data_IF_907887493461
#
_entry.id   IF_907887493461
#
_cell.length_a   1.000
_cell.length_b   1.000
_cell.length_c   1.000
_cell.angle_alpha   90.00
_cell.angle_beta   90.00
_cell.angle_gamma   90.00
#
_symmetry.space_group_name_H-M   'P 1'
#
loop_
_entity.id
_entity.type
_entity.pdbx_description
1 polymer ?
#
# COMPACT_ATOMS: atom_id res chain seq x y z
N UNK A 1 -54.63 -29.91 -13.99
CA UNK A 1 -54.35 -31.09 -14.61
C UNK A 1 -52.95 -31.36 -14.64
N UNK A 2 -52.21 -32.98 -14.63
CA UNK A 2 -51.27 -33.33 -14.21
C UNK A 2 -49.66 -32.58 -14.01
N UNK A 3 -49.04 -33.15 -12.89
CA UNK A 3 -47.89 -34.34 -12.85
C UNK A 3 -46.97 -34.32 -13.55
N UNK A 4 -46.27 -34.31 -12.57
CA UNK A 4 -44.60 -34.81 -12.83
C UNK A 4 -43.75 -34.86 -11.48
N UNK A 5 -43.14 -35.55 -10.61
CA UNK A 5 -42.16 -35.36 -9.47
C UNK A 5 -41.08 -36.31 -10.38
N UNK A 6 -39.83 -35.64 -9.94
CA UNK A 6 -38.32 -36.58 -10.33
C UNK A 6 -37.32 -36.27 -9.20
N UNK A 7 -37.43 -37.75 -8.70
CA UNK A 7 -36.81 -37.82 -7.73
C UNK A 7 -35.00 -38.21 -8.00
N UNK A 8 -34.00 -38.28 -6.71
CA UNK A 8 -32.88 -39.02 -6.56
C UNK A 8 -31.44 -38.32 -7.40
N UNK A 9 -30.35 -38.24 -6.95
CA UNK A 9 -29.37 -39.27 -6.03
C UNK A 9 -28.53 -38.81 -5.16
N UNK A 10 -28.30 -39.06 -3.82
CA UNK A 10 -26.81 -39.00 -3.14
C UNK A 10 -26.02 -40.47 -3.49
N UNK A 11 -24.95 -39.46 -3.57
CA UNK A 11 -23.97 -40.32 -3.77
C UNK A 11 -22.83 -40.15 -2.69
N UNK A 12 -22.77 -41.06 -1.51
CA UNK A 12 -21.88 -40.92 -0.98
C UNK A 12 -20.40 -42.15 -0.96
N UNK A 13 -19.49 -41.63 -1.52
CA UNK A 13 -19.18 -42.63 -1.18
C UNK A 13 -17.44 -42.13 -0.56
N UNK A 14 -16.78 -43.32 0.89
CA UNK A 14 -15.88 -43.06 1.62
C UNK A 14 -14.49 -43.50 0.56
N UNK A 15 -13.59 -42.66 1.29
CA UNK A 15 -11.88 -42.82 1.23
C UNK A 15 -11.34 -42.41 2.35
N UNK A 16 -10.56 -42.84 3.50
CA UNK A 16 -9.79 -42.68 4.26
C UNK A 16 -8.47 -42.69 3.68
N UNK A 17 -7.27 -42.07 3.93
CA UNK A 17 -6.00 -42.50 3.38
C UNK A 17 -5.62 -40.92 3.26
N UNK A 18 -4.14 -40.78 4.13
CA UNK A 18 -2.91 -40.30 3.42
C UNK A 18 -2.90 -38.84 4.13
N UNK A 19 -2.48 -38.34 5.12
CA UNK A 19 -2.38 -37.40 5.76
C UNK A 19 -0.95 -37.43 5.22
N UNK A 20 -0.78 -35.96 4.19
CA UNK A 20 0.90 -35.78 3.82
C UNK A 20 1.19 -34.77 4.84
N UNK A 21 1.98 -34.23 5.57
CA UNK A 21 2.23 -33.10 6.00
C UNK A 21 3.55 -32.51 5.01
N UNK A 22 2.93 -32.07 3.83
CA UNK A 22 4.02 -31.13 3.14
C UNK A 22 3.31 -29.81 3.10
N UNK A 23 4.58 -29.10 3.79
CA UNK A 23 4.88 -27.33 3.39
C UNK A 23 4.92 -27.03 2.46
N UNK A 24 3.92 -26.02 2.69
CA UNK A 24 4.50 -24.78 1.56
C UNK A 24 4.26 -25.02 0.00
N UNK A 25 3.50 -25.60 -0.57
CA UNK A 25 2.94 -25.03 -1.94
C UNK A 25 1.12 -24.72 -1.73
N UNK A 26 1.03 -23.38 -1.87
CA UNK A 26 -0.45 -22.60 -1.67
C UNK A 26 -1.20 -23.26 -2.69
N UNK A 27 -2.16 -24.13 -2.98
CA UNK A 27 -2.85 -24.63 -3.89
C UNK A 27 -3.05 -23.30 -4.83
N UNK A 28 -3.17 -23.43 -6.00
CA UNK A 28 -3.41 -22.70 -7.11
C UNK A 28 -5.04 -22.27 -7.40
N UNK A 29 -5.58 -21.51 -5.90
CA UNK A 29 -7.12 -20.79 -6.18
C UNK A 29 -6.55 -20.10 -7.27
N UNK A 30 -7.08 -20.75 -8.33
CA UNK A 30 -8.08 -20.40 -9.20
C UNK A 30 -9.12 -18.79 -9.21
N UNK A 31 -7.81 -18.31 -10.52
CA UNK A 31 -7.91 -17.07 -10.60
C UNK A 31 -9.40 -16.48 -10.57
N UNK A 32 -9.99 -15.96 -9.22
CA UNK A 32 -11.05 -15.05 -9.56
C UNK A 32 -10.93 -14.64 -8.08
N UNK A 33 -10.05 -14.10 -7.55
CA UNK A 33 -9.70 -13.17 -6.09
C UNK A 33 -8.73 -11.86 -6.34
N UNK A 34 -8.69 -11.21 -5.16
CA UNK A 34 -7.62 -10.51 -4.88
C UNK A 34 -6.12 -10.76 -5.43
N UNK A 35 -5.45 -9.83 -6.26
CA UNK A 35 -5.31 -8.75 -6.99
C UNK A 35 -6.65 -9.39 -8.22
N UNK A 36 -7.54 -8.64 -8.89
CA UNK A 36 -7.97 -8.79 -10.25
C UNK A 36 -7.41 -8.66 -10.93
N UNK A 37 -6.26 -9.56 -11.45
CA UNK A 37 -5.30 -9.49 -12.62
C UNK A 37 -4.72 -11.20 -13.01
N UNK A 38 -4.62 -11.14 -13.59
CA UNK A 38 -3.14 -12.64 -13.94
C UNK A 38 -2.53 -12.88 -14.22
N UNK A 39 -1.79 -12.63 -13.39
CA UNK A 39 0.08 -12.37 -12.76
C UNK A 39 0.52 -14.19 -13.08
N UNK A 40 1.95 -14.43 -12.96
CA UNK A 40 2.50 -15.52 -13.28
C UNK A 40 3.00 -15.91 -11.58
N UNK A 41 3.16 -14.53 -10.61
CA UNK A 41 4.00 -15.21 -9.36
C UNK A 41 2.89 -14.12 -8.43
N UNK A 42 2.41 -14.22 -7.55
CA UNK A 42 1.38 -14.17 -6.28
C UNK A 42 1.84 -14.06 -4.98
N UNK A 43 3.53 -14.93 -5.10
CA UNK A 43 4.09 -14.97 -3.78
C UNK A 43 4.76 -13.61 -2.79
N UNK A 44 4.07 -13.07 -1.82
CA UNK A 44 4.65 -12.22 -0.78
C UNK A 44 6.33 -12.14 -1.02
N UNK A 45 6.64 -13.30 -0.73
CA UNK A 45 8.03 -13.25 -0.47
C UNK A 45 8.98 -12.77 -1.53
N UNK A 46 7.86 -12.73 -2.78
CA UNK A 46 8.81 -12.29 -3.84
C UNK A 46 8.85 -10.54 -3.64
N UNK A 47 8.54 -10.02 -3.25
CA UNK A 47 8.46 -8.78 -3.29
C UNK A 47 9.55 -7.68 -2.24
N UNK A 48 10.14 -7.45 -2.85
CA UNK A 48 11.57 -6.25 -1.58
C UNK A 48 10.75 -5.22 -1.31
N UNK A 49 9.65 -5.21 -1.36
CA UNK A 49 8.67 -4.06 -0.41
C UNK A 49 7.49 -4.96 0.63
N UNK A 50 7.34 -3.82 1.25
CA UNK A 50 6.03 -4.16 1.96
C UNK A 50 5.27 -2.91 2.36
N UNK A 51 4.24 -2.44 2.85
CA UNK A 51 3.35 -1.59 2.57
C UNK A 51 3.12 -1.67 4.30
N UNK A 52 3.55 -0.39 4.58
CA UNK A 52 3.02 -0.53 6.22
C UNK A 52 2.32 0.71 7.19
N UNK A 53 1.76 0.38 7.51
CA UNK A 53 0.73 1.39 8.40
C UNK A 53 1.06 2.32 9.46
N UNK A 54 0.77 3.86 8.82
CA UNK A 54 1.43 4.75 9.65
C UNK A 54 0.29 5.26 10.94
N UNK A 55 -0.43 5.38 10.23
CA UNK A 55 -1.55 6.31 10.75
C UNK A 55 -3.27 6.76 10.29
N UNK A 56 -3.87 6.73 11.15
CA UNK A 56 -5.45 7.43 10.56
C UNK A 56 -6.04 8.34 11.46
N UNK A 57 -5.96 9.79 10.47
CA UNK A 57 -6.62 10.81 11.27
C UNK A 57 -8.08 11.36 10.39
N UNK A 58 -8.97 11.45 11.52
CA UNK A 58 -9.87 11.92 10.88
C UNK A 58 -10.43 12.93 11.51
N UNK A 59 -10.77 14.16 10.27
CA UNK A 59 -10.99 15.91 10.36
C UNK A 59 -12.50 15.54 9.78
N UNK A 60 -13.19 15.78 10.94
CA UNK A 60 -14.80 15.99 10.41
C UNK A 60 -15.06 14.46 9.81
N UNK A 61 -15.96 14.79 8.21
CA UNK A 61 -16.63 13.72 8.00
C UNK A 61 -15.42 13.30 7.08
N UNK A 62 -14.04 13.51 7.22
CA UNK A 62 -12.96 13.08 6.22
C UNK A 62 -12.05 12.08 7.08
N UNK A 63 -11.58 10.78 6.60
CA UNK A 63 -10.79 9.90 7.63
C UNK A 63 -9.48 10.00 6.58
N UNK A 64 -8.22 10.23 6.71
CA UNK A 64 -6.99 10.01 5.76
C UNK A 64 -6.29 9.42 6.88
N UNK A 65 -6.23 7.97 6.44
CA UNK A 65 -5.12 7.06 6.26
C UNK A 65 -4.01 6.71 5.85
N UNK A 66 -2.84 6.33 6.25
CA UNK A 66 -1.57 6.61 5.51
C UNK A 66 -0.60 5.62 5.70
N UNK A 67 -0.07 5.04 4.69
CA UNK A 67 1.08 4.02 4.91
C UNK A 67 2.33 4.66 4.31
N UNK A 68 3.40 3.90 4.68
CA UNK A 68 5.01 3.91 3.83
C UNK A 68 4.81 2.50 3.40
N UNK A 69 6.18 2.86 2.36
CA UNK A 69 6.78 1.97 1.59
C UNK A 69 8.25 1.45 2.40
N UNK A 70 8.03 0.31 3.07
CA UNK A 70 9.34 -0.25 3.53
C UNK A 70 10.34 -1.28 2.32
N UNK A 71 11.71 -0.95 2.46
CA UNK A 71 12.42 -2.13 1.39
C UNK A 71 12.74 -3.18 2.60
N UNK A 72 12.73 -4.15 2.25
CA UNK A 72 12.60 -5.32 2.89
C UNK A 72 13.72 -6.32 2.53
N UNK A 73 13.89 -6.17 1.05
CA UNK A 73 14.96 -7.44 -0.03
C UNK A 73 14.34 -8.02 -0.32
N UNK A 74 14.62 -8.96 -0.91
CA UNK A 74 14.32 -10.10 -1.73
C UNK A 74 15.35 -11.01 -2.41
N UNK A 75 14.95 -12.21 -2.58
CA UNK A 75 15.96 -12.91 -3.34
C UNK A 75 15.92 -12.44 -5.13
N UNK A 76 16.87 -11.75 -5.34
CA UNK A 76 17.33 -11.35 -6.86
C UNK A 76 17.84 -12.39 -7.62
N UNK A 77 17.44 -13.40 -7.44
CA UNK A 77 17.76 -14.69 -8.25
C UNK A 77 16.51 -14.75 -8.66
N UNK A 78 15.36 -14.39 -8.44
CA UNK A 78 14.00 -14.48 -8.26
C UNK A 78 13.71 -13.59 -9.75
N UNK A 79 12.94 -14.09 -10.85
CA UNK A 79 12.60 -12.97 -12.08
C UNK A 79 11.96 -11.89 -11.13
N UNK A 80 10.58 -12.48 -10.86
CA UNK A 80 9.32 -11.24 -9.75
C UNK A 80 10.62 -10.22 -8.57
N UNK A 81 11.19 -10.88 -8.22
CA UNK A 81 11.90 -10.11 -7.56
C UNK A 81 12.46 -8.77 -8.25
N UNK A 82 13.45 -9.25 -9.20
CA UNK A 82 14.07 -8.38 -10.53
C UNK A 82 12.99 -7.45 -10.82
N UNK A 83 12.28 -7.83 -11.33
CA UNK A 83 11.36 -7.13 -12.19
C UNK A 83 10.37 -6.06 -10.79
N UNK A 84 10.16 -6.42 -9.51
CA UNK A 84 9.72 -5.63 -8.72
C UNK A 84 10.53 -4.18 -8.25
N UNK A 85 11.90 -4.77 -8.52
CA UNK A 85 13.22 -4.34 -8.24
C UNK A 85 13.49 -2.93 -9.05
N UNK A 86 13.02 -3.46 -10.29
CA UNK A 86 13.18 -2.34 -11.44
C UNK A 86 11.64 -1.31 -12.14
N UNK A 87 10.89 -2.18 -11.61
CA UNK A 87 9.92 -1.35 -11.87
C UNK A 87 8.70 -1.83 -10.75
N UNK A 88 8.41 -0.76 -10.04
CA UNK A 88 6.32 -0.74 -9.46
C UNK A 88 5.76 0.20 -10.39
N UNK A 89 4.52 -0.45 -10.57
CA UNK A 89 3.20 0.52 -11.21
C UNK A 89 2.16 0.85 -11.30
N UNK A 90 1.76 -0.50 -10.27
CA UNK A 90 0.53 -0.64 -9.75
C UNK A 90 0.38 -0.87 -8.05
N UNK A 91 -0.47 -0.25 -7.37
CA UNK A 91 -0.59 -0.96 -5.79
C UNK A 91 -2.33 -0.71 -5.82
N UNK A 92 -2.64 -2.19 -4.68
CA UNK A 92 -3.84 -2.46 -5.12
C UNK A 92 -4.15 -2.90 -3.69
N UNK A 93 -5.13 -2.42 -2.77
CA UNK A 93 -5.30 -2.59 -1.59
C UNK A 93 -6.98 -3.36 -1.77
N UNK A 94 -6.49 -4.67 -0.87
CA UNK A 94 -8.28 -5.31 -0.96
C UNK A 94 -9.34 -4.65 0.07
N UNK A 95 -10.72 -4.18 -0.58
CA UNK A 95 -11.12 -2.96 0.05
C UNK A 95 -13.02 -3.71 0.06
N UNK A 96 -13.45 -3.00 1.03
CA UNK A 96 -14.73 -3.62 1.32
C UNK A 96 -15.64 -2.56 -0.10
N UNK A 97 -17.42 -3.46 0.15
CA UNK A 97 -17.92 -2.93 -1.08
C UNK A 97 -17.71 -1.15 -0.50
N UNK A 98 -18.39 -0.81 0.61
CA UNK A 98 -18.25 0.59 1.28
C UNK A 98 -17.41 1.62 0.33
N UNK A 99 -15.92 1.22 0.16
CA UNK A 99 -14.98 1.85 -0.73
C UNK A 99 -15.02 1.62 -2.30
N UNK A 100 -16.07 0.73 -2.72
CA UNK A 100 -16.20 0.50 -4.04
C UNK A 100 -17.38 1.78 -4.50
N UNK A 101 -17.34 2.50 -4.13
CA UNK A 101 -18.00 3.32 -5.03
C UNK A 101 -16.92 4.87 -5.03
N UNK A 102 -16.46 5.17 -6.26
CA UNK A 102 -15.66 6.25 -6.14
C UNK A 102 -15.84 7.57 -5.20
N UNK A 103 -17.34 8.23 -5.50
CA UNK A 103 -17.47 9.48 -4.62
C UNK A 103 -17.03 9.09 -3.00
N UNK A 104 -16.98 7.96 -2.04
CA UNK A 104 -16.69 7.92 -1.13
C UNK A 104 -14.91 7.57 -0.77
N UNK A 105 -13.88 7.75 -1.80
CA UNK A 105 -12.72 8.25 -1.90
C UNK A 105 -12.34 9.30 -2.08
N UNK A 106 -12.56 9.89 -1.28
CA UNK A 106 -12.10 12.06 -1.75
C UNK A 106 -10.53 12.10 -2.39
N UNK A 107 -9.68 11.18 -1.82
CA UNK A 107 -8.38 11.58 -2.61
C UNK A 107 -7.54 10.77 -2.21
N UNK A 108 -6.38 10.36 -3.19
CA UNK A 108 -5.14 9.84 -2.77
C UNK A 108 -3.62 10.87 -3.07
N UNK A 109 -3.16 11.09 -2.00
CA UNK A 109 -1.64 11.78 -1.84
C UNK A 109 -0.67 10.61 -1.74
N UNK A 110 0.82 10.84 -2.79
CA UNK A 110 2.02 10.65 -2.25
C UNK A 110 2.77 11.37 -1.99
N UNK A 111 3.72 11.18 -1.07
CA UNK A 111 4.41 12.13 -0.47
C UNK A 111 3.90 13.19 -0.64
N UNK A 112 2.98 13.89 -0.06
CA UNK A 112 2.09 15.13 0.76
C UNK A 112 1.44 15.19 -1.29
N UNK A 113 1.55 15.14 -2.16
CA UNK A 113 1.43 15.17 -3.12
C UNK A 113 0.09 14.82 -4.03
N UNK A 114 -0.73 15.37 -4.66
CA UNK A 114 -2.20 15.01 -5.18
C UNK A 114 -1.48 14.27 -5.88
N UNK A 115 -2.57 12.65 -5.84
CA UNK A 115 -2.33 11.61 -6.93
C UNK A 115 -3.50 11.19 -7.83
N UNK A 116 -3.52 11.71 -8.78
CA UNK A 116 -5.29 11.64 -9.56
C UNK A 116 -5.16 9.79 -10.50
N UNK A 117 -4.45 9.19 -10.12
CA UNK A 117 -4.40 8.00 -10.58
C UNK A 117 -4.76 6.93 -10.13
N UNK A 118 -5.63 6.45 -9.56
CA UNK A 118 -6.19 5.89 -8.72
C UNK A 118 -7.95 5.47 -9.42
N UNK A 119 -8.42 4.14 -8.95
CA UNK A 119 -9.99 4.02 -8.77
C UNK A 119 -10.36 2.90 -8.03
N UNK A 120 -11.26 2.95 -7.63
CA UNK A 120 -12.26 1.48 -6.47
C UNK A 120 -12.27 0.53 -8.18
N UNK A 121 -12.38 -0.51 -7.77
CA UNK A 121 -12.63 -1.68 -8.68
C UNK A 121 -13.29 -2.80 -8.35
N UNK A 122 -14.75 -3.07 -8.66
CA UNK A 122 -15.47 -4.69 -8.34
C UNK A 122 -14.89 -5.42 -9.29
N UNK A 123 -15.21 -6.95 -8.84
CA UNK A 123 -14.98 -7.95 -9.78
C UNK A 123 -15.60 -9.07 -9.42
N UNK A 124 -15.71 -10.20 -10.24
CA UNK A 124 -16.32 -11.23 -9.64
C UNK A 124 -15.46 -11.93 -8.38
N UNK A 125 -16.20 -12.45 -7.12
CA UNK A 125 -14.74 -13.49 -6.84
C UNK A 125 -15.45 -14.32 -5.50
N UNK A 126 -15.33 -15.71 -6.93
CA UNK A 126 -16.37 -16.39 -5.93
C UNK A 126 -17.76 -16.87 -6.30
N UNK A 127 -18.39 -16.82 -5.19
CA UNK A 127 -20.46 -16.15 -5.45
C UNK A 127 -20.34 -15.30 -5.27
N UNK A 128 -19.70 -14.09 -4.99
CA UNK A 128 -19.92 -12.80 -4.71
C UNK A 128 -19.02 -11.53 -5.23
N UNK A 129 -18.60 -10.38 -4.82
CA UNK A 129 -18.12 -9.29 -5.32
C UNK A 129 -16.60 -9.29 -4.47
N UNK A 130 -15.83 -8.73 -5.45
CA UNK A 130 -14.55 -8.81 -4.44
C UNK A 130 -14.18 -7.06 -5.06
N UNK A 131 -13.63 -6.22 -3.80
CA UNK A 131 -13.39 -4.78 -4.12
C UNK A 131 -12.05 -4.26 -3.85
N UNK A 132 -11.80 -3.77 -4.85
CA UNK A 132 -10.03 -3.26 -4.77
C UNK A 132 -10.09 -1.47 -5.09
N UNK A 133 -9.12 -1.38 -4.32
CA UNK A 133 -8.70 -0.11 -4.42
C UNK A 133 -6.92 0.08 -5.22
N UNK A 134 -7.08 0.14 -6.33
CA UNK A 134 -6.21 0.37 -7.01
C UNK A 134 -5.39 1.79 -7.72
N UNK A 135 -4.53 1.96 -7.28
CA UNK A 135 -3.45 3.12 -7.30
C UNK A 135 -2.34 3.06 -8.74
N UNK A 136 -2.39 3.41 -9.71
CA UNK A 136 -1.67 2.98 -10.98
C UNK A 136 -0.70 4.22 -11.44
N UNK A 137 0.28 4.24 -12.40
CA UNK A 137 1.32 4.69 -12.87
C UNK A 137 2.15 4.80 -11.87
N UNK A 138 2.52 4.65 -11.33
CA UNK A 138 3.34 4.47 -9.95
C UNK A 138 4.75 4.97 -10.19
N UNK A 139 5.20 4.06 -11.37
CA UNK A 139 6.68 4.55 -12.23
C UNK A 139 7.68 4.09 -11.18
N UNK A 140 7.37 3.53 -10.28
CA UNK A 140 8.41 3.65 -8.80
C UNK A 140 9.40 2.53 -9.11
N UNK A 141 10.69 2.47 -8.24
CA UNK A 141 12.00 1.67 -8.90
C UNK A 141 12.43 1.56 -7.44
N UNK A 142 12.93 0.99 -7.13
CA UNK A 142 14.18 0.86 -5.71
C UNK A 142 14.76 2.02 -5.16
N UNK A 143 15.17 2.85 -6.29
CA UNK A 143 15.45 3.98 -5.59
C UNK A 143 14.36 5.03 -5.37
N UNK A 144 13.53 5.14 -6.25
CA UNK A 144 12.34 6.04 -5.78
C UNK A 144 11.12 5.60 -4.97
N UNK A 145 10.54 4.12 -4.46
CA UNK A 145 9.68 3.45 -3.81
C UNK A 145 9.85 4.18 -2.39
N UNK A 146 11.05 3.28 -2.05
CA UNK A 146 11.60 2.83 -0.02
C UNK A 146 11.16 4.56 0.18
N UNK A 147 10.16 4.64 1.24
CA UNK A 147 10.26 5.99 2.06
C UNK A 147 9.18 6.55 1.30
N UNK A 148 8.53 6.00 0.29
CA UNK A 148 6.96 6.73 0.07
C UNK A 148 6.02 6.47 0.34
N UNK A 149 5.17 7.65 1.05
CA UNK A 149 3.82 7.42 1.41
C UNK A 149 3.08 7.90 1.04
N UNK A 150 1.92 7.47 1.29
CA UNK A 150 1.04 6.73 0.42
C UNK A 150 -0.34 7.67 1.44
N UNK A 151 -1.07 8.34 1.14
CA UNK A 151 -2.07 8.91 2.07
C UNK A 151 -3.81 8.68 1.29
N UNK A 152 -4.48 7.93 1.68
CA UNK A 152 -5.80 7.91 1.52
C UNK A 152 -6.95 8.68 1.96
N UNK A 153 -7.56 9.36 1.44
CA UNK A 153 -8.43 10.22 2.18
C UNK A 153 -10.06 9.37 1.83
N UNK A 154 -10.65 9.61 2.58
CA UNK A 154 -11.53 8.67 2.51
C UNK A 154 -13.37 8.99 3.60
N UNK A 155 -14.51 9.16 3.06
CA UNK A 155 -15.40 9.63 3.80
C UNK A 155 -16.54 8.31 3.99
N UNK A 156 -17.36 8.35 4.75
CA UNK A 156 -18.32 7.43 5.15
C UNK A 156 -19.44 7.01 4.06
N UNK A 157 -19.89 6.11 3.72
CA UNK A 157 -19.55 4.86 4.40
C UNK A 157 -17.73 4.22 4.63
N UNK A 158 -17.11 4.36 3.60
CA UNK A 158 -15.70 4.01 3.72
C UNK A 158 -15.08 4.99 4.45
N UNK A 159 -14.33 4.75 5.74
CA UNK A 159 -14.15 5.35 6.71
C UNK A 159 -13.21 5.05 7.99
N UNK A 160 -12.83 3.67 7.90
CA UNK A 160 -12.03 3.30 8.72
C UNK A 160 -10.97 2.09 8.10
N UNK A 161 -9.93 2.49 8.65
CA UNK A 161 -8.91 1.18 8.09
C UNK A 161 -9.41 -0.26 7.78
N UNK A 162 -10.30 -0.85 8.53
CA UNK A 162 -11.28 -1.79 8.32
C UNK A 162 -12.12 -1.82 6.51
N UNK A 163 -12.63 -0.86 6.44
CA UNK A 163 -13.33 -0.91 5.00
C UNK A 163 -12.13 -1.10 3.82
N UNK A 164 -11.40 0.12 4.00
CA UNK A 164 -10.65 0.76 3.18
C UNK A 164 -9.20 -0.82 2.86
N UNK A 165 -8.83 -1.88 4.12
CA UNK A 165 -8.37 -2.87 3.93
C UNK A 165 -9.07 -4.22 4.95
N UNK A 166 -9.96 -4.23 4.55
CA UNK A 166 -10.84 -5.51 4.83
C UNK A 166 -11.87 -6.52 4.12
N UNK A 167 -11.38 -7.60 3.21
CA UNK A 167 -12.63 -8.41 2.73
C UNK A 167 -12.41 -9.29 2.39
N UNK A 168 -10.81 -9.69 2.99
CA UNK A 168 -10.53 -11.50 3.13
C UNK A 168 -11.62 -11.83 4.02
N UNK A 169 -11.80 -12.84 3.98
CA UNK A 169 -12.70 -14.08 5.13
C UNK A 169 -11.52 -14.12 6.53
N UNK A 170 -10.35 -14.11 6.55
CA UNK A 170 -9.24 -14.49 7.31
C UNK A 170 -9.89 -12.43 8.30
N UNK A 171 -10.48 -11.70 7.56
CA UNK A 171 -10.35 -10.28 8.09
C UNK A 171 -9.14 -9.66 8.26
N UNK A 172 -7.59 -10.22 7.61
CA UNK A 172 -6.25 -9.14 7.79
C UNK A 172 -5.79 -8.24 6.29
N UNK A 173 -5.77 -7.36 6.40
CA UNK A 173 -5.55 -6.36 5.41
C UNK A 173 -4.81 -6.99 4.10
N UNK A 174 -5.16 -6.68 3.08
CA UNK A 174 -3.90 -7.02 2.13
C UNK A 174 -3.83 -6.17 1.31
N UNK A 175 -2.71 -6.41 0.25
CA UNK A 175 -2.67 -5.32 -0.47
C UNK A 175 -1.57 -6.25 -1.37
N UNK A 176 -1.51 -5.72 -3.14
CA UNK A 176 -0.79 -6.01 -4.05
C UNK A 176 -0.08 -5.16 -4.56
N UNK A 177 0.98 -5.22 -5.30
CA UNK A 177 2.12 -4.81 -6.25
C UNK A 177 1.89 -5.45 -7.19
N UNK A 178 1.62 -4.78 -8.55
CA UNK A 178 2.20 -4.99 -10.03
C UNK A 178 3.52 -4.26 -10.36
N UNK A 179 4.43 -5.34 -11.24
CA UNK A 179 5.77 -4.54 -11.55
C UNK A 179 5.24 -3.90 -12.63
N UNK A 180 4.34 -4.39 -13.75
CA UNK A 180 3.95 -3.32 -14.78
C UNK A 180 2.82 -3.26 -15.30
N UNK A 181 2.15 -2.14 -16.45
CA UNK A 181 1.24 -2.02 -16.71
C UNK A 181 0.26 -3.06 -17.11
N UNK A 182 0.53 -3.78 -17.82
CA UNK A 182 0.44 -5.59 -18.33
C UNK A 182 0.56 -6.99 -16.96
N UNK A 183 1.05 -6.56 -15.78
CA UNK A 183 0.78 -6.88 -14.84
C UNK A 183 1.08 -8.31 -14.57
N UNK A 184 2.86 -8.48 -15.00
CA UNK A 184 3.45 -9.94 -15.11
C UNK A 184 3.49 -10.47 -13.29
N UNK A 185 4.16 -10.09 -12.56
CA UNK A 185 4.33 -10.25 -10.85
C UNK A 185 3.44 -9.24 -10.07
N UNK A 186 2.65 -9.89 -9.32
CA UNK A 186 1.50 -9.54 -8.04
C UNK A 186 1.67 -10.03 -6.92
N UNK A 187 2.59 -9.98 -5.88
CA UNK A 187 2.76 -10.34 -4.67
C UNK A 187 1.69 -9.45 -3.98
N UNK A 188 0.70 -10.67 -3.29
CA UNK A 188 0.20 -10.43 -2.40
C UNK A 188 0.63 -10.39 -0.88
N UNK A 189 0.52 -9.46 0.01
CA UNK A 189 1.07 -9.58 1.20
C UNK A 189 -0.16 -8.99 2.24
N UNK A 190 0.17 -9.77 3.57
CA UNK A 190 -0.58 -9.39 4.55
C UNK A 190 0.29 -7.85 5.31
N UNK A 191 -0.71 -6.96 5.20
CA UNK A 191 -0.30 -5.65 5.99
C UNK A 191 -0.40 -5.81 7.87
N UNK A 192 0.18 -5.67 8.03
CA UNK A 192 0.04 -6.00 9.78
C UNK A 192 0.06 -4.32 10.64
N UNK A 193 -0.92 -4.33 10.85
CA UNK A 193 -1.62 -3.44 11.45
C UNK A 193 -0.93 -3.14 12.92
N UNK A 194 0.00 -3.57 13.28
CA UNK A 194 0.63 -3.20 14.47
C UNK A 194 1.20 -2.16 14.30
N UNK A 195 0.37 -0.95 15.27
CA UNK A 195 0.76 0.33 15.55
C UNK A 195 1.80 0.38 15.68
N UNK A 196 2.31 1.61 15.62
CA UNK A 196 4.06 1.82 15.25
C UNK A 196 4.12 2.33 16.82
N UNK A 197 5.09 1.42 17.25
CA UNK A 197 5.50 1.61 18.64
C UNK A 197 5.65 2.90 19.18
N UNK A 198 4.85 3.51 19.78
CA UNK A 198 5.12 4.98 20.11
C UNK A 198 6.30 5.04 20.68
N UNK A 199 6.76 5.89 19.92
CA UNK A 199 8.35 6.42 20.74
C UNK A 199 8.57 6.56 21.74
N UNK A 200 9.50 5.48 21.85
CA UNK A 200 9.44 5.14 23.65
C UNK A 200 10.09 6.83 24.42
N UNK A 201 9.37 6.99 25.25
CA UNK A 201 8.65 8.80 25.92
C UNK A 201 10.16 8.81 26.58
N UNK A 202 11.59 9.35 25.59
CA UNK A 202 12.65 9.63 25.99
C UNK A 202 12.57 10.23 27.53
N UNK A 203 12.40 9.65 28.67
CA UNK A 203 12.56 10.18 29.52
C UNK A 203 13.97 11.52 29.56
N UNK A 204 12.63 12.67 29.96
CA UNK A 204 13.91 13.47 29.74
C UNK A 204 14.73 13.13 30.75
N UNK A 205 16.26 13.72 29.98
CA UNK A 205 17.33 13.84 30.93
C UNK A 205 17.06 14.84 32.20
N UNK A 206 17.00 14.33 33.29
CA UNK A 206 17.03 14.77 34.45
C UNK A 206 18.22 15.93 34.47
N UNK A 207 17.70 17.39 34.21
CA UNK A 207 18.82 18.46 34.53
C UNK A 207 19.24 18.41 35.36
N UNK A 208 20.97 18.09 35.69
CA UNK A 208 21.38 18.58 36.45
C UNK A 208 22.54 20.10 36.37
N UNK A 209 21.94 20.49 37.41
CA UNK A 209 22.10 21.82 38.03
C UNK A 209 22.99 22.76 37.19
N UNK A 210 23.10 23.72 36.63
CA UNK A 210 24.47 24.51 35.83
C UNK A 210 24.72 25.33 37.01
N UNK A 211 26.74 25.01 36.85
CA UNK A 211 27.90 25.25 37.20
C UNK A 211 28.34 26.65 36.39
N UNK A 212 28.27 27.79 37.41
CA UNK A 212 28.63 29.26 36.81
C UNK A 212 30.17 28.82 36.53
N UNK A 213 30.19 29.36 35.27
CA UNK A 213 31.95 29.84 34.92
C UNK A 213 31.43 31.21 33.41
N UNK A 214 32.91 31.54 33.83
CA UNK A 214 33.04 32.74 33.36
C UNK A 214 32.60 33.95 32.48
N UNK A 215 32.55 34.50 31.86
CA UNK A 215 32.66 36.15 31.33
C UNK A 215 33.91 35.72 30.26
N UNK A 216 33.65 37.01 28.69
CA UNK A 216 34.08 37.63 27.63
C UNK A 216 35.89 37.39 27.17
N UNK A 217 35.45 37.29 25.78
CA UNK A 217 35.60 38.55 25.56
C UNK A 217 35.22 38.96 24.18
N UNK A 218 35.19 40.32 23.36
CA UNK A 218 34.55 40.77 22.38
C UNK A 218 34.85 40.77 21.27
N UNK A 219 34.37 40.82 20.18
CA UNK A 219 34.25 41.71 18.45
C UNK A 219 35.50 41.00 17.69
N UNK A 220 34.53 40.59 16.26
CA UNK A 220 35.25 41.53 15.32
C UNK A 220 33.83 41.31 14.38
N UNK A 221 33.78 42.61 13.93
CA UNK A 221 32.44 42.81 12.69
C UNK A 221 33.60 42.93 11.31
N UNK A 222 32.96 42.14 9.90
CA UNK A 222 33.36 41.87 9.16
C UNK A 222 32.36 42.35 7.92
N UNK A 223 32.56 42.78 6.84
CA UNK A 223 31.81 44.02 6.28
C UNK A 223 30.93 43.27 4.79
N UNK A 224 29.70 44.31 4.18
CA UNK A 224 28.71 44.07 3.39
C UNK A 224 29.90 44.36 2.04
N UNK A 225 29.44 43.50 1.31
CA UNK A 225 29.94 43.12 -0.07
C UNK A 225 28.86 43.17 -1.60
N UNK A 226 29.03 44.42 -2.07
CA UNK A 226 27.64 45.03 -3.38
C UNK A 226 27.49 44.13 -3.69
N UNK A 227 26.35 44.54 -4.87
CA UNK A 227 25.66 43.99 -6.15
C UNK A 227 26.77 43.88 -6.98
N UNK A 228 26.48 43.29 -8.38
CA UNK A 228 25.61 44.07 -9.43
C UNK A 228 24.69 43.42 -10.21
N UNK A 229 23.69 43.99 -10.46
CA UNK A 229 23.39 45.01 -12.13
C UNK A 229 23.27 44.17 -13.31
N UNK A 230 21.89 43.74 -13.86
CA UNK A 230 21.10 43.89 -15.09
C UNK A 230 21.80 43.20 -16.14
N UNK A 231 20.47 43.01 -16.67
CA UNK A 231 20.54 42.77 -18.52
C UNK A 231 20.77 41.27 -18.57
N UNK A 232 19.54 41.25 -20.46
CA UNK A 232 18.31 41.39 -21.25
C UNK A 232 18.06 40.77 -21.84
N UNK A 233 16.55 41.01 -22.19
CA UNK A 233 15.47 40.47 -23.02
C UNK A 233 16.24 40.31 -24.41
N UNK A 234 15.63 38.98 -25.10
CA UNK A 234 15.38 38.98 -26.39
C UNK A 234 15.60 37.26 -26.68
N UNK A 235 14.69 36.77 -27.52
CA UNK A 235 13.70 37.37 -28.94
C UNK A 235 12.80 36.28 -29.32
N UNK A 236 11.57 36.84 -29.93
CA UNK A 236 10.48 35.97 -30.79
C UNK A 236 11.32 35.83 -31.77
N UNK A 237 10.62 34.61 -32.40
CA UNK A 237 11.13 34.04 -33.86
C UNK A 237 9.72 33.28 -34.22
N UNK A 238 9.35 32.57 -35.42
CA UNK A 238 7.86 32.59 -35.70
C UNK A 238 7.20 31.70 -35.98
#
# INVERSE_FOLDING_TARGET
MASAAGLSASSTSPYLGAISLGMGRGLLTTASGFPWCQCIDYDCACSPYKVVYESSVQSGSLTTTCFSVAYIGCDASRACCRGMLAAVDKLSFETTAACGVKSNIAGVTINGKSWPSWNPYSHPSGPGTGYELKLYNLKASNATFPGSKICITTKAPCSSLKDLCSSSPSGECTYSFADQPTTTYCPICPLNPTSPASPASSAAPTASAPTSTPASPAAASSPAASAPSSSPASSSSP
#
